data_IF_704230701450
#
_entry.id   IF_704230701450
#
_cell.length_a   1.000
_cell.length_b   1.000
_cell.length_c   1.000
_cell.angle_alpha   90.00
_cell.angle_beta   90.00
_cell.angle_gamma   90.00
#
_symmetry.space_group_name_H-M   'P 1'
#
loop_
_entity.id
_entity.type
_entity.pdbx_description
1 polymer ?
#
# COMPACT_ATOMS: atom_id res chain seq x y z
N UNK A 1 -25.61 9.43 -1.23
CA UNK A 1 -25.74 8.67 -1.35
C UNK A 1 -24.40 8.18 -0.54
N UNK A 2 -23.58 7.08 -1.71
CA UNK A 2 -22.62 6.65 -1.13
C UNK A 2 -21.15 6.89 -1.17
N UNK A 3 -20.77 7.95 -1.00
CA UNK A 3 -19.38 8.71 -1.17
C UNK A 3 -18.78 8.38 0.07
N UNK A 4 -19.09 7.99 1.12
CA UNK A 4 -18.76 7.41 2.42
C UNK A 4 -18.03 6.03 2.50
N UNK A 5 -19.27 5.25 1.81
CA UNK A 5 -18.77 3.80 1.20
C UNK A 5 -17.69 3.53 0.25
N UNK A 6 -17.76 4.62 -0.40
CA UNK A 6 -16.63 4.49 -1.72
C UNK A 6 -15.15 4.38 -1.41
N UNK A 7 -15.01 4.95 0.40
CA UNK A 7 -13.48 5.45 0.57
C UNK A 7 -13.65 4.67 1.73
N UNK A 8 -14.14 3.50 2.00
CA UNK A 8 -14.20 2.93 3.48
C UNK A 8 -13.19 1.77 2.59
N UNK A 9 -12.45 1.40 3.74
CA UNK A 9 -11.03 0.57 3.85
C UNK A 9 -12.29 -0.95 4.00
N UNK A 10 -12.57 -1.91 2.94
CA UNK A 10 -13.33 -3.28 3.36
C UNK A 10 -12.70 -4.20 3.69
N UNK A 11 -13.22 -5.24 3.68
CA UNK A 11 -12.76 -6.85 4.27
C UNK A 11 -11.74 -6.78 2.33
N UNK A 12 -13.04 -6.91 1.24
CA UNK A 12 -12.69 -6.92 0.19
C UNK A 12 -11.06 -6.29 -0.44
N UNK A 13 -11.28 -5.20 0.06
CA UNK A 13 -9.55 -4.24 0.07
C UNK A 13 -8.22 -4.75 0.31
N UNK A 14 -8.19 -6.11 1.63
CA UNK A 14 -6.87 -6.62 1.95
C UNK A 14 -6.47 -7.74 1.39
N UNK A 15 -5.40 -8.10 1.23
CA UNK A 15 -4.67 -9.25 1.21
C UNK A 15 -4.99 -10.03 1.80
N UNK A 16 -6.06 -11.06 1.79
CA UNK A 16 -5.74 -12.12 2.82
C UNK A 16 -5.52 -13.14 3.04
N UNK A 17 -4.49 -13.74 2.20
CA UNK A 17 -4.03 -15.24 1.99
C UNK A 17 -2.71 -15.18 1.82
N UNK A 18 -1.73 -15.79 2.64
CA UNK A 18 -0.78 -15.74 2.27
C UNK A 18 -0.11 -16.33 1.10
N UNK A 19 -0.69 -17.29 0.27
CA UNK A 19 -0.90 -16.98 -1.33
C UNK A 19 -0.53 -15.97 -1.85
N UNK A 20 -1.13 -15.04 -1.60
CA UNK A 20 -1.81 -13.78 -2.23
C UNK A 20 -0.59 -12.84 -2.15
N UNK A 21 0.00 -13.00 -0.71
CA UNK A 21 1.49 -12.09 -0.47
C UNK A 21 2.37 -12.94 -1.57
N UNK A 22 2.46 -14.15 -1.60
CA UNK A 22 3.66 -14.22 -2.29
C UNK A 22 3.75 -13.93 -3.89
N UNK A 23 2.61 -14.02 -4.08
CA UNK A 23 2.11 -13.70 -5.43
C UNK A 23 2.50 -12.43 -5.85
N UNK A 24 2.17 -11.51 -4.82
CA UNK A 24 3.34 -10.26 -5.14
C UNK A 24 4.21 -9.86 -4.95
N UNK A 25 4.53 -10.66 -4.12
CA UNK A 25 6.48 -10.69 -3.99
C UNK A 25 6.84 -11.32 -5.22
N UNK A 26 6.42 -12.36 -5.57
CA UNK A 26 7.12 -13.01 -6.83
C UNK A 26 6.69 -12.38 -8.16
N UNK A 27 5.83 -11.73 -8.29
CA UNK A 27 5.55 -11.15 -10.03
C UNK A 27 5.00 -9.44 -9.47
N UNK A 28 5.67 -8.88 -8.98
CA UNK A 28 5.54 -7.62 -8.84
C UNK A 28 5.87 -6.83 -10.10
N UNK A 29 5.08 -5.80 -10.41
CA UNK A 29 5.35 -5.53 -11.88
C UNK A 29 5.74 -3.58 -11.53
N UNK A 30 5.31 -3.05 -10.27
CA UNK A 30 5.70 -2.04 -9.80
C UNK A 30 6.28 -1.91 -8.47
N UNK A 31 6.82 -0.73 -8.07
CA UNK A 31 7.92 -0.79 -7.00
C UNK A 31 7.85 0.43 -7.19
N UNK A 32 7.45 1.38 -5.36
CA UNK A 32 7.93 2.89 -5.10
C UNK A 32 8.75 1.87 -3.66
N UNK A 33 9.70 2.82 -3.57
CA UNK A 33 9.99 3.07 -1.94
C UNK A 33 11.13 3.66 -1.29
N UNK A 34 11.28 3.98 -0.10
CA UNK A 34 12.60 4.57 0.26
C UNK A 34 13.09 3.93 1.39
N UNK A 35 13.94 4.59 2.47
CA UNK A 35 14.38 3.75 3.12
C UNK A 35 14.05 2.96 4.38
N UNK A 36 12.63 3.39 4.70
CA UNK A 36 11.69 2.65 5.39
C UNK A 36 10.78 1.76 5.27
N UNK A 37 9.82 2.23 3.96
CA UNK A 37 8.97 1.44 2.90
C UNK A 37 9.26 0.55 2.17
N UNK A 38 8.58 -0.45 1.62
CA UNK A 38 8.47 -0.62 0.09
C UNK A 38 7.33 -1.45 -0.23
N UNK A 39 6.80 -0.70 -1.36
CA UNK A 39 5.63 -0.80 -1.97
C UNK A 39 5.65 -1.48 -3.29
N UNK A 40 5.20 -2.63 -3.56
CA UNK A 40 5.68 -3.75 -4.25
C UNK A 40 3.64 -4.59 -5.00
N UNK A 41 3.65 -3.73 -6.24
CA UNK A 41 2.32 -3.83 -7.02
C UNK A 41 2.46 -4.93 -8.16
N UNK A 42 1.15 -5.28 -8.11
CA UNK A 42 0.84 -6.15 -8.80
C UNK A 42 -0.61 -6.18 -9.77
N UNK A 43 -0.45 -6.31 -11.20
CA UNK A 43 -2.12 -6.16 -11.95
C UNK A 43 -2.59 -7.52 -11.23
N UNK A 44 -3.77 -7.24 -11.02
CA UNK A 44 -5.14 -8.65 -11.12
C UNK A 44 -6.22 -8.53 -11.65
N UNK A 45 -7.21 -9.36 -12.16
CA UNK A 45 -8.52 -9.13 -12.43
C UNK A 45 -9.70 -8.97 -11.97
N UNK A 46 -9.06 -8.79 -10.57
CA UNK A 46 -9.77 -8.20 -9.31
C UNK A 46 -10.84 -6.90 -9.77
N UNK A 47 -11.95 -6.51 -9.28
CA UNK A 47 -12.71 -5.05 -9.58
C UNK A 47 -11.80 -3.97 -8.35
N UNK A 48 -11.41 -4.24 -7.57
CA UNK A 48 -10.61 -3.69 -6.55
C UNK A 48 -9.63 -3.76 -6.14
N UNK A 49 -9.23 -2.69 -5.72
CA UNK A 49 -7.62 -2.65 -5.24
C UNK A 49 -7.24 -3.44 -3.86
N UNK A 50 -6.44 -4.27 -3.42
CA UNK A 50 -6.04 -4.88 -2.16
C UNK A 50 -4.82 -4.50 -2.18
N UNK A 51 -4.93 -4.23 -0.75
CA UNK A 51 -3.82 -3.77 0.28
C UNK A 51 -3.52 -4.80 1.17
N UNK A 52 -2.01 -5.28 1.00
CA UNK A 52 -1.60 -5.89 2.24
C UNK A 52 -0.25 -5.46 3.09
N UNK A 53 -0.20 -5.61 4.05
CA UNK A 53 0.78 -5.38 5.17
C UNK A 53 1.56 -5.48 6.10
N UNK A 54 2.70 -5.74 6.03
CA UNK A 54 4.33 -7.23 6.52
C UNK A 54 5.34 -5.36 7.73
N UNK A 55 4.80 -5.52 9.02
CA UNK A 55 5.61 -5.32 9.46
C UNK A 55 6.35 -5.68 10.25
N UNK A 56 7.42 -5.98 9.96
CA UNK A 56 8.63 -6.86 11.02
C UNK A 56 8.55 -6.33 12.85
N UNK A 57 8.54 -6.83 13.44
CA UNK A 57 8.78 -6.42 15.06
C UNK A 57 10.08 -5.93 15.07
N UNK A 58 11.42 -6.78 14.48
CA UNK A 58 12.40 -5.48 14.35
C UNK A 58 12.76 -4.31 14.16
N UNK A 59 11.73 -3.72 12.99
CA UNK A 59 11.40 -2.27 12.26
C UNK A 59 10.48 -1.38 13.42
N UNK A 60 9.57 -2.09 14.47
CA UNK A 60 8.89 -1.39 14.87
C UNK A 60 8.36 -1.85 16.45
N UNK A 61 9.05 -2.54 17.54
CA UNK A 61 9.27 -3.77 18.36
C UNK A 61 7.38 -2.95 19.00
N UNK A 62 6.57 -1.80 19.39
CA UNK A 62 5.34 -1.57 19.80
C UNK A 62 4.67 -2.14 19.24
N UNK A 63 3.45 -2.81 19.59
CA UNK A 63 2.28 -3.02 18.77
C UNK A 63 1.54 -1.41 18.74
N UNK A 64 1.47 -0.59 19.08
CA UNK A 64 0.50 0.34 19.34
C UNK A 64 1.11 1.25 17.88
N UNK A 65 2.62 1.35 17.87
CA UNK A 65 3.08 1.81 16.70
C UNK A 65 2.87 1.14 15.46
N UNK A 66 3.19 -0.22 15.35
CA UNK A 66 2.57 -0.85 14.41
C UNK A 66 1.47 -0.84 14.00
N UNK A 67 -0.07 -0.61 14.88
CA UNK A 67 -0.82 -0.93 14.75
C UNK A 67 -1.33 0.79 14.26
N UNK A 68 -0.57 2.12 14.43
CA UNK A 68 -0.51 3.44 14.00
C UNK A 68 -0.42 3.32 12.18
N UNK A 69 0.99 2.84 12.15
CA UNK A 69 1.44 2.23 10.50
C UNK A 69 0.58 1.74 10.05
N UNK A 70 0.01 0.90 10.54
CA UNK A 70 -1.28 0.09 9.06
C UNK A 70 -1.84 0.92 9.47
N UNK A 71 -2.68 1.76 10.20
CA UNK A 71 -4.19 2.81 10.37
C UNK A 71 -3.70 3.90 8.90
N UNK A 72 -2.70 4.55 9.04
CA UNK A 72 -1.95 5.45 8.11
C UNK A 72 -1.80 4.68 6.70
N UNK A 73 -1.68 3.60 6.58
CA UNK A 73 -1.08 2.90 5.13
C UNK A 73 -3.02 2.75 4.90
N UNK A 74 -3.88 2.46 5.40
CA UNK A 74 -4.88 2.22 5.67
C UNK A 74 -5.49 3.69 4.77
N UNK A 75 -5.60 4.13 5.39
CA UNK A 75 -6.42 5.67 5.36
C UNK A 75 -5.95 6.26 4.27
N UNK A 76 -4.39 6.25 3.92
CA UNK A 76 -4.18 7.24 2.77
C UNK A 76 -3.93 6.69 1.54
N UNK A 77 -3.90 4.73 1.36
CA UNK A 77 -4.42 3.97 0.47
C UNK A 77 -6.44 4.15 -0.16
N UNK A 78 -7.01 4.18 1.27
CA UNK A 78 -8.54 4.48 1.22
C UNK A 78 -9.20 5.74 0.53
N UNK A 79 -7.96 6.90 0.45
CA UNK A 79 -8.40 7.74 -0.01
C UNK A 79 -7.87 7.95 -1.71
N UNK A 80 -6.73 7.33 -1.89
CA UNK A 80 -6.22 6.94 -3.38
C UNK A 80 -6.76 5.50 -3.99
N UNK A 81 -7.97 4.95 -3.73
CA UNK A 81 -8.27 3.62 -4.06
C UNK A 81 -8.30 3.78 -5.29
N UNK A 82 -9.36 4.66 -6.06
CA UNK A 82 -9.06 4.49 -7.52
C UNK A 82 -7.95 4.76 -8.43
N UNK A 83 -6.99 4.91 -7.85
CA UNK A 83 -5.71 4.85 -8.51
C UNK A 83 -5.20 3.14 -8.46
N UNK A 84 -6.15 2.78 -8.03
CA UNK A 84 -5.03 1.43 -7.67
C UNK A 84 -6.51 0.04 -7.97
N UNK A 85 -7.15 0.24 -9.05
CA UNK A 85 -8.87 -0.74 -9.55
C UNK A 85 -7.84 -1.61 -10.23
N UNK A 86 -7.79 -2.45 -9.70
CA UNK A 86 -7.48 -4.04 -9.72
C UNK A 86 -5.92 -4.44 -9.59
N UNK A 87 -5.33 -3.74 -8.26
CA UNK A 87 -3.80 -4.13 -8.28
C UNK A 87 -4.18 -4.38 -6.91
N UNK A 88 -2.91 -5.56 -6.43
CA UNK A 88 -2.49 -5.61 -5.45
C UNK A 88 -1.32 -5.10 -4.81
N UNK A 89 -1.29 -4.57 -4.12
CA UNK A 89 -0.30 -3.79 -3.51
C UNK A 89 0.07 -4.72 -1.90
N UNK A 90 1.21 -5.07 -1.87
CA UNK A 90 1.90 -5.08 -0.59
C UNK A 90 2.78 -4.02 0.16
N UNK A 91 3.13 -3.97 1.45
CA UNK A 91 3.69 -2.60 2.02
C UNK A 91 4.55 -3.39 2.55
N UNK A 92 5.95 -3.39 2.63
CA UNK A 92 6.92 -4.01 3.71
C UNK A 92 7.40 -2.50 4.04
N UNK A 93 7.25 -2.54 5.75
CA UNK A 93 8.36 -2.13 6.60
C UNK A 93 9.83 -2.78 6.48
N UNK A 94 10.88 -2.14 5.98
CA UNK A 94 12.19 -2.56 5.79
C UNK A 94 13.07 -1.80 6.88
N UNK A 95 12.73 -0.55 7.36
CA UNK A 95 13.66 0.11 8.40
C UNK A 95 12.94 0.89 9.05
N UNK A 96 14.26 1.14 10.14
CA UNK A 96 13.30 2.33 11.30
C UNK A 96 13.04 3.70 11.14
N UNK A 97 11.65 3.75 11.56
CA UNK A 97 10.89 4.84 11.45
C UNK A 97 11.24 6.34 12.79
N UNK A 98 11.46 6.92 13.04
CA UNK A 98 11.76 8.10 13.90
C UNK A 98 10.38 7.80 14.82
N UNK A 99 10.44 7.50 15.97
CA UNK A 99 9.15 7.23 16.96
C UNK A 99 8.89 8.11 17.83
N UNK A 100 9.22 9.47 17.28
CA UNK A 100 8.99 10.95 18.17
C UNK A 100 8.30 11.77 16.80
N UNK A 101 8.63 11.23 15.69
CA UNK A 101 7.06 11.89 14.93
C UNK A 101 7.16 10.66 13.99
N UNK A 102 6.27 9.97 14.30
CA UNK A 102 6.02 8.33 13.71
C UNK A 102 4.79 8.75 12.60
N UNK A 103 3.86 9.44 13.60
CA UNK A 103 2.29 10.17 12.29
C UNK A 103 2.91 11.10 11.42
N UNK A 104 3.57 11.54 11.72
CA UNK A 104 3.49 12.67 10.90
C UNK A 104 5.08 11.97 9.33
N UNK A 105 6.14 11.29 9.67
CA UNK A 105 6.96 10.68 8.86
C UNK A 105 6.08 9.53 8.28
N UNK A 106 5.40 8.44 8.89
CA UNK A 106 4.48 7.62 8.11
C UNK A 106 3.62 8.19 6.78
N UNK A 107 2.73 9.72 7.58
CA UNK A 107 1.84 10.05 6.46
C UNK A 107 2.86 10.37 5.64
N UNK A 108 3.88 11.30 5.49
CA UNK A 108 4.63 11.49 4.46
C UNK A 108 5.23 10.52 3.52
N UNK A 109 5.69 10.06 4.04
CA UNK A 109 6.39 8.85 3.31
C UNK A 109 5.11 7.75 2.61
N UNK A 110 4.05 7.63 2.85
CA UNK A 110 3.06 6.75 2.52
C UNK A 110 2.16 7.66 1.52
N UNK A 111 1.90 9.24 1.62
CA UNK A 111 1.53 9.87 0.42
C UNK A 111 2.36 10.39 -0.63
N UNK A 112 3.38 10.69 -0.49
CA UNK A 112 4.83 10.39 -1.68
C UNK A 112 4.97 9.04 -2.20
N UNK A 113 4.60 8.16 -1.43
CA UNK A 113 4.63 6.51 -2.24
C UNK A 113 4.06 6.01 -3.03
N UNK A 114 2.75 6.03 -2.48
CA UNK A 114 1.13 6.19 -2.80
C UNK A 114 1.33 7.35 -4.83
N UNK A 115 1.63 8.27 -4.66
CA UNK A 115 1.62 9.36 -5.44
C UNK A 115 2.81 8.80 -6.47
N UNK A 116 3.84 8.06 -6.14
CA UNK A 116 5.16 7.41 -7.34
C UNK A 116 4.36 6.15 -7.91
N UNK A 117 3.80 5.40 -6.71
CA UNK A 117 3.21 3.99 -7.44
C UNK A 117 2.08 4.37 -8.55
N UNK A 118 1.17 5.54 -8.06
CA UNK A 118 0.09 5.50 -8.85
C UNK A 118 0.75 6.21 -10.75
N UNK A 119 1.77 6.78 -10.29
CA UNK A 119 2.20 7.46 -11.46
C UNK A 119 2.69 6.49 -12.84
N UNK A 120 3.46 5.38 -11.82
CA UNK A 120 4.19 4.53 -12.83
C UNK A 120 2.87 2.89 -13.46
N UNK A 121 1.95 2.98 -12.35
CA UNK A 121 1.22 2.42 -12.95
C UNK A 121 0.72 3.15 -14.29
N UNK A 122 0.34 4.36 -14.22
CA UNK A 122 -0.70 5.15 -15.13
C UNK A 122 0.04 5.37 -16.42
N UNK A 123 1.60 5.60 -16.23
CA UNK A 123 2.73 5.64 -17.29
C UNK A 123 2.28 4.24 -17.72
N UNK A 124 2.15 3.05 -17.24
CA UNK A 124 2.28 1.48 -17.97
C UNK A 124 0.64 1.35 -18.83
N UNK A 125 -0.04 2.03 -18.30
CA UNK A 125 -1.32 1.83 -18.93
C UNK A 125 -1.36 2.34 -20.22
N UNK A 126 -0.48 3.84 -20.25
CA UNK A 126 -0.50 4.85 -21.45
C UNK A 126 0.25 4.38 -22.52
N UNK A 127 1.21 3.67 -21.88
CA UNK A 127 1.89 2.83 -23.06
C UNK A 127 1.63 1.80 -23.92
N UNK A 128 0.54 0.70 -23.10
CA UNK A 128 -0.35 -0.01 -23.65
C UNK A 128 -1.18 0.35 -24.96
N UNK A 129 -1.84 1.31 -24.57
CA UNK A 129 -2.75 2.14 -25.33
C UNK A 129 -1.76 2.47 -26.86
N UNK A 130 -0.91 2.68 -26.39
CA UNK A 130 0.18 3.28 -27.71
C UNK A 130 1.02 1.87 -28.57
#
# INVERSE_FOLDING_TARGET
VSNLSTYRFSPRQRILSKHDYQKVFNQAEFRSGNKRLLLLARQTELESGRLGLVIPKKHLRRAVDRNLVKRIARNTFRLRQSDFVGIDIVVLVKGKFNLENLRAQATEDFDVLWYKLAEKIKQAKLEQIN
#
